data_IF_174582239072
#
_entry.id   IF_174582239072
#
_cell.length_a   1.000
_cell.length_b   1.000
_cell.length_c   1.000
_cell.angle_alpha   90.00
_cell.angle_beta   90.00
_cell.angle_gamma   90.00
#
_symmetry.space_group_name_H-M   'P 1'
#
loop_
_entity.id
_entity.type
_entity.pdbx_description
1 polymer ?
#
# COMPACT_ATOMS: atom_id res chain seq x y z
N UNK A 1 -8.09 -36.70 -10.84
CA UNK A 1 -7.19 -35.96 -11.83
C UNK A 1 -7.00 -34.98 -10.99
N UNK A 2 -5.20 -35.10 -11.03
CA UNK A 2 -4.48 -34.36 -10.27
C UNK A 2 -4.18 -33.25 -11.21
N UNK A 3 -5.03 -32.23 -11.15
CA UNK A 3 -4.50 -31.00 -11.48
C UNK A 3 -3.30 -30.49 -10.90
N UNK A 4 -2.39 -30.36 -11.37
CA UNK A 4 -1.15 -30.01 -11.39
C UNK A 4 -0.51 -28.43 -10.89
N UNK A 5 -0.67 -27.96 -9.64
CA UNK A 5 -1.13 -26.96 -9.87
C UNK A 5 0.49 -26.07 -9.74
N UNK A 6 0.30 -24.77 -11.00
CA UNK A 6 1.38 -24.77 -12.05
C UNK A 6 1.02 -23.15 -12.11
N UNK A 7 2.25 -22.13 -12.84
CA UNK A 7 2.28 -20.62 -12.59
C UNK A 7 0.43 -20.32 -13.95
N UNK A 8 0.52 -21.53 -14.57
CA UNK A 8 -0.94 -21.03 -15.23
C UNK A 8 -2.34 -20.88 -14.14
N UNK A 9 -2.10 -21.44 -12.85
CA UNK A 9 -3.50 -20.85 -11.91
C UNK A 9 -3.83 -19.83 -11.88
N UNK A 10 -2.75 -19.37 -11.99
CA UNK A 10 -3.15 -17.42 -11.55
C UNK A 10 -3.36 -16.78 -12.66
N UNK A 11 -3.31 -17.39 -13.86
CA UNK A 11 -3.23 -16.93 -15.67
C UNK A 11 -4.94 -16.23 -15.37
N UNK A 12 -5.29 -14.97 -16.26
CA UNK A 12 -6.23 -14.06 -16.74
C UNK A 12 -6.22 -13.87 -17.60
N UNK A 13 -7.62 -13.77 -18.04
CA UNK A 13 -7.73 -12.86 -19.44
C UNK A 13 -8.22 -11.57 -19.00
N UNK A 14 -6.91 -10.84 -19.69
CA UNK A 14 -6.77 -9.32 -18.97
C UNK A 14 -7.86 -8.50 -19.75
N UNK A 15 -8.13 -8.73 -20.71
CA UNK A 15 -8.95 -8.05 -21.44
C UNK A 15 -10.44 -8.24 -20.53
N UNK A 16 -10.86 -9.44 -21.02
CA UNK A 16 -12.29 -9.97 -20.09
C UNK A 16 -12.41 -8.90 -19.12
N UNK A 17 -11.10 -9.53 -18.01
CA UNK A 17 -11.37 -9.01 -16.62
C UNK A 17 -11.21 -7.35 -16.17
N UNK A 18 -10.84 -6.19 -17.51
CA UNK A 18 -10.97 -4.99 -17.28
C UNK A 18 -12.23 -4.81 -17.75
N UNK A 19 -12.66 -5.07 -18.80
CA UNK A 19 -14.39 -5.18 -19.21
C UNK A 19 -15.18 -5.09 -17.61
N UNK A 20 -14.85 -6.33 -17.00
CA UNK A 20 -15.65 -6.92 -16.01
C UNK A 20 -15.45 -5.76 -14.98
N UNK A 21 -13.92 -5.19 -14.66
CA UNK A 21 -14.32 -4.64 -13.49
C UNK A 21 -14.37 -2.57 -13.98
N UNK A 22 -14.54 -2.39 -15.39
CA UNK A 22 -15.10 -1.55 -16.10
C UNK A 22 -16.70 -1.47 -15.75
N UNK A 23 -16.71 -2.33 -15.88
CA UNK A 23 -18.50 -2.80 -15.55
C UNK A 23 -19.14 -1.80 -14.51
N UNK A 24 -18.41 -2.64 -13.63
CA UNK A 24 -18.37 -2.45 -11.90
C UNK A 24 -18.74 -1.12 -11.46
N UNK A 25 -17.41 -0.63 -12.19
CA UNK A 25 -17.70 1.03 -11.49
C UNK A 25 -18.54 1.62 -12.12
N UNK A 26 -19.12 1.68 -13.36
CA UNK A 26 -20.37 2.32 -13.94
C UNK A 26 -21.18 2.04 -13.26
N UNK A 27 -21.49 0.43 -13.08
CA UNK A 27 -22.47 -0.07 -11.98
C UNK A 27 -22.55 1.10 -11.14
N UNK A 28 -21.79 1.01 -10.27
CA UNK A 28 -22.05 1.07 -8.50
C UNK A 28 -21.93 2.77 -9.05
N UNK A 29 -21.41 3.83 -10.15
CA UNK A 29 -21.47 5.33 -9.75
C UNK A 29 -23.06 5.31 -10.57
N UNK A 30 -23.87 4.86 -11.08
CA UNK A 30 -24.75 4.68 -11.37
C UNK A 30 -26.09 4.26 -10.25
N UNK A 31 -25.95 3.32 -9.67
CA UNK A 31 -26.57 3.06 -8.32
C UNK A 31 -26.55 4.07 -7.33
N UNK A 32 -25.59 4.62 -7.34
CA UNK A 32 -25.15 5.47 -6.07
C UNK A 32 -25.29 7.49 -6.50
N UNK A 33 -25.72 7.49 -8.04
CA UNK A 33 -25.94 8.63 -8.26
C UNK A 33 -24.48 9.31 -8.30
N UNK A 34 -23.68 8.93 -8.51
CA UNK A 34 -22.15 9.73 -8.22
C UNK A 34 -21.82 9.97 -9.90
N UNK A 35 -20.68 10.73 -9.78
CA UNK A 35 -20.19 11.49 -11.09
C UNK A 35 -19.16 11.00 -11.45
N UNK A 36 -18.28 10.38 -11.01
CA UNK A 36 -16.65 10.03 -10.87
C UNK A 36 -16.21 9.27 -9.61
N UNK A 37 -14.84 9.01 -9.47
CA UNK A 37 -14.02 8.48 -8.45
C UNK A 37 -12.90 9.19 -8.12
N UNK A 38 -12.19 9.56 -6.91
CA UNK A 38 -10.96 9.45 -6.14
C UNK A 38 -10.44 8.49 -5.85
N UNK A 39 -9.14 8.59 -6.38
CA UNK A 39 -8.08 7.70 -5.86
C UNK A 39 -7.36 8.18 -5.65
N UNK A 40 -6.53 7.27 -4.21
CA UNK A 40 -5.18 7.80 -3.57
C UNK A 40 -3.89 6.53 -4.32
N UNK A 41 -3.13 7.87 -4.79
CA UNK A 41 -2.05 7.30 -5.79
C UNK A 41 -0.51 7.64 -5.34
N UNK A 42 -0.07 6.71 -4.35
CA UNK A 42 1.32 6.28 -4.17
C UNK A 42 2.71 5.68 -5.13
N UNK A 43 2.42 6.05 -6.57
CA UNK A 43 3.39 5.67 -7.11
C UNK A 43 3.71 4.04 -7.28
N UNK A 44 3.15 3.45 -6.27
CA UNK A 44 2.80 1.74 -6.29
C UNK A 44 1.60 1.01 -7.15
N UNK A 45 2.38 -0.32 -7.74
CA UNK A 45 1.59 -1.30 -8.79
C UNK A 45 0.08 -0.88 -8.58
N UNK A 46 -0.25 -1.40 -7.20
CA UNK A 46 -1.49 -1.57 -6.74
C UNK A 46 -2.80 -0.13 -7.35
N UNK A 47 -1.75 0.75 -6.55
CA UNK A 47 -2.77 2.43 -6.76
C UNK A 47 -2.59 2.38 -8.28
N UNK A 48 -1.60 2.14 -8.90
CA UNK A 48 -1.31 2.57 -10.48
C UNK A 48 -2.52 2.12 -11.57
N UNK A 49 -2.36 0.52 -10.74
CA UNK A 49 -3.76 -0.09 -11.27
C UNK A 49 -5.22 -0.12 -11.21
N UNK A 50 -5.57 0.73 -10.30
CA UNK A 50 -6.78 1.05 -9.68
C UNK A 50 -6.97 2.10 -10.59
N UNK A 51 -6.30 3.11 -10.32
CA UNK A 51 -6.38 4.65 -10.97
C UNK A 51 -6.25 4.60 -12.71
N UNK A 52 -5.89 3.70 -13.18
CA UNK A 52 -5.87 2.91 -14.60
C UNK A 52 -7.31 2.27 -15.27
N UNK A 53 -7.62 1.62 -14.66
CA UNK A 53 -8.95 0.85 -14.13
C UNK A 53 -9.96 1.83 -14.22
N UNK A 54 -9.92 2.86 -13.59
CA UNK A 54 -10.84 4.00 -13.44
C UNK A 54 -11.16 4.56 -14.26
N UNK A 55 -9.60 5.20 -15.11
CA UNK A 55 -10.23 5.67 -16.08
C UNK A 55 -10.20 5.31 -17.69
N UNK A 56 -9.82 4.22 -17.47
CA UNK A 56 -10.43 2.98 -18.51
C UNK A 56 -11.76 2.76 -18.51
N UNK A 57 -12.49 2.67 -17.53
CA UNK A 57 -14.18 2.35 -17.34
C UNK A 57 -14.90 3.65 -17.45
N UNK A 58 -14.28 5.02 -17.01
CA UNK A 58 -15.11 6.11 -16.75
C UNK A 58 -14.32 7.65 -17.53
N UNK A 59 -13.51 7.20 -18.04
CA UNK A 59 -12.43 8.41 -19.14
C UNK A 59 -11.96 9.26 -17.99
N UNK A 60 -10.77 9.97 -18.20
CA UNK A 60 -9.91 11.02 -17.40
C UNK A 60 -10.76 12.17 -16.62
N UNK A 61 -11.39 12.70 -16.84
CA UNK A 61 -12.34 13.63 -16.24
C UNK A 61 -13.09 13.60 -15.52
N UNK A 62 -13.33 12.21 -15.12
CA UNK A 62 -14.18 11.69 -14.04
C UNK A 62 -13.56 10.72 -13.21
N UNK A 63 -11.81 10.80 -13.12
CA UNK A 63 -11.01 10.78 -11.97
C UNK A 63 -10.06 11.47 -11.74
N UNK A 64 -10.38 11.96 -10.06
CA UNK A 64 -9.69 12.68 -8.98
C UNK A 64 -8.68 11.42 -8.27
N UNK A 65 -7.47 12.26 -8.72
CA UNK A 65 -6.10 11.49 -7.96
C UNK A 65 -5.23 12.55 -6.76
N UNK A 66 -5.19 11.48 -5.76
CA UNK A 66 -4.92 12.01 -4.56
C UNK A 66 -3.15 11.68 -4.23
N UNK A 67 -2.43 12.71 -3.97
CA UNK A 67 -0.87 12.77 -3.57
C UNK A 67 -0.87 12.81 -2.25
N UNK A 68 -0.64 11.55 -0.92
CA UNK A 68 -0.51 11.86 0.35
C UNK A 68 0.58 11.83 0.94
N UNK A 69 1.24 12.65 0.72
CA UNK A 69 2.77 11.86 1.13
C UNK A 69 3.03 12.68 2.54
N UNK A 70 3.70 12.16 3.25
CA UNK A 70 4.15 12.21 4.72
C UNK A 70 5.74 12.34 4.81
N UNK A 71 6.46 12.85 5.92
CA UNK A 71 7.42 12.78 6.16
C UNK A 71 8.85 11.84 6.16
N UNK A 72 7.94 10.62 6.53
CA UNK A 72 8.64 9.53 6.41
C UNK A 72 8.67 8.85 5.00
N UNK A 73 7.60 9.64 4.21
CA UNK A 73 7.27 8.56 2.78
C UNK A 73 9.03 8.53 1.73
N UNK A 74 9.32 7.54 1.11
CA UNK A 74 10.03 7.61 0.47
C UNK A 74 10.12 8.99 -0.74
N UNK A 75 11.73 9.62 -1.03
CA UNK A 75 11.33 10.63 -2.28
C UNK A 75 11.03 10.08 -3.44
N UNK A 76 11.09 9.39 -3.72
CA UNK A 76 10.73 8.85 -5.55
C UNK A 76 9.04 8.31 -5.60
N UNK A 77 8.61 8.42 -4.61
CA UNK A 77 6.95 8.23 -4.35
C UNK A 77 5.85 9.32 -5.03
N UNK A 78 6.34 10.38 -4.61
CA UNK A 78 5.62 11.50 -5.22
C UNK A 78 5.71 11.60 -6.52
N UNK A 79 7.27 11.92 -7.38
CA UNK A 79 8.02 11.36 -8.55
C UNK A 79 7.01 10.95 -9.50
N UNK A 80 7.00 9.40 -8.92
CA UNK A 80 6.31 8.64 -9.37
C UNK A 80 4.80 8.70 -9.76
N UNK A 81 4.36 9.35 -8.45
CA UNK A 81 2.78 9.35 -8.55
C UNK A 81 2.10 10.30 -9.25
N UNK A 82 3.27 11.33 -9.42
CA UNK A 82 2.77 12.66 -10.38
C UNK A 82 2.80 12.09 -11.87
N UNK A 83 4.04 11.24 -12.09
CA UNK A 83 4.20 11.13 -13.64
C UNK A 83 3.04 9.96 -14.18
N UNK A 84 2.47 9.38 -13.15
CA UNK A 84 1.32 8.29 -13.65
C UNK A 84 0.19 9.10 -13.83
N UNK A 85 0.22 10.39 -13.18
CA UNK A 85 -1.12 11.06 -13.17
C UNK A 85 -1.10 11.95 -14.38
N UNK A 86 0.09 12.29 -14.82
CA UNK A 86 0.05 12.93 -16.30
C UNK A 86 -0.24 11.70 -17.43
N UNK A 87 0.38 10.71 -17.17
CA UNK A 87 0.32 9.44 -17.76
C UNK A 87 -1.14 9.64 -18.37
N UNK A 88 -2.05 9.23 -17.21
CA UNK A 88 -3.72 9.08 -17.07
C UNK A 88 -4.08 10.48 -17.32
N UNK A 89 -3.61 11.19 -17.40
CA UNK A 89 -4.27 12.75 -17.66
C UNK A 89 -5.30 12.88 -16.70
N UNK A 90 -5.57 12.80 -15.84
CA UNK A 90 -6.40 12.76 -14.36
C UNK A 90 -6.25 13.83 -13.67
N UNK A 91 -7.14 14.60 -13.58
CA UNK A 91 -7.11 16.20 -12.46
C UNK A 91 -6.36 15.04 -10.94
N UNK A 92 -5.40 16.04 -10.17
CA UNK A 92 -5.44 15.92 -8.85
C UNK A 92 -4.37 16.77 -7.78
N UNK A 93 -4.22 16.34 -6.81
CA UNK A 93 -3.74 17.34 -5.86
C UNK A 93 -2.85 16.48 -4.95
N UNK A 94 -2.09 16.97 -4.23
CA UNK A 94 -1.27 17.15 -3.51
C UNK A 94 -1.55 17.21 -2.11
N UNK A 95 -1.87 16.62 -1.02
CA UNK A 95 -2.06 17.14 0.27
C UNK A 95 -1.02 16.24 1.02
N UNK A 96 -0.32 16.92 1.58
CA UNK A 96 0.87 16.52 2.45
C UNK A 96 -0.05 16.66 4.48
N UNK A 97 0.46 15.12 4.72
CA UNK A 97 -0.44 14.73 5.71
C UNK A 97 0.23 14.52 7.37
N UNK A 98 1.47 14.89 6.89
CA UNK A 98 2.17 14.95 7.79
C UNK A 98 2.09 15.87 9.20
N UNK A 99 1.72 17.51 9.00
CA UNK A 99 0.60 18.14 10.28
C UNK A 99 -0.15 17.79 11.05
N UNK A 100 -1.26 17.19 10.01
CA UNK A 100 -2.23 16.12 10.53
C UNK A 100 -1.92 14.94 11.64
N UNK A 101 -0.86 14.04 10.88
CA UNK A 101 -0.11 13.15 11.53
C UNK A 101 1.01 13.63 12.87
N UNK A 102 1.46 14.99 12.82
CA UNK A 102 2.30 15.26 13.97
C UNK A 102 1.08 15.77 14.92
N UNK A 103 -0.19 16.38 14.47
CA UNK A 103 -1.24 16.73 15.95
C UNK A 103 -2.05 15.70 16.27
N UNK A 104 -1.98 14.89 15.88
CA UNK A 104 -2.52 13.53 16.05
C UNK A 104 -1.05 12.59 17.33
N UNK A 105 -0.11 13.11 17.13
CA UNK A 105 1.08 12.68 17.63
C UNK A 105 1.64 11.26 16.91
N UNK A 106 1.19 10.87 16.06
CA UNK A 106 1.84 9.29 15.40
C UNK A 106 2.80 9.23 15.65
N UNK A 107 3.57 10.03 15.58
CA UNK A 107 5.61 9.91 15.43
C UNK A 107 5.95 9.84 16.86
N UNK A 108 5.30 11.27 17.67
CA UNK A 108 6.01 10.69 18.84
C UNK A 108 5.39 9.61 20.16
N UNK A 109 4.51 9.13 19.49
CA UNK A 109 3.69 7.71 20.10
C UNK A 109 4.73 6.83 19.72
N UNK A 110 5.00 6.57 18.56
CA UNK A 110 5.29 5.12 17.70
C UNK A 110 6.73 5.46 18.63
N UNK A 111 7.54 6.85 18.21
CA UNK A 111 8.79 6.58 18.82
C UNK A 111 8.75 7.06 20.45
N UNK A 112 7.80 6.96 21.18
CA UNK A 112 7.75 6.47 22.84
C UNK A 112 7.49 5.26 23.06
N UNK A 113 7.29 4.52 22.31
CA UNK A 113 6.94 2.87 22.26
C UNK A 113 8.35 2.18 21.56
N UNK A 114 9.59 2.73 20.55
CA UNK A 114 10.49 2.11 20.07
C UNK A 114 11.38 2.48 21.34
N UNK A 115 11.42 3.90 21.68
CA UNK A 115 12.32 4.63 23.33
C UNK A 115 12.54 3.14 24.45
N UNK A 116 11.32 2.45 24.48
CA UNK A 116 10.69 1.29 25.23
C UNK A 116 11.68 0.31 25.39
N UNK A 117 12.63 0.04 24.43
CA UNK A 117 12.95 -1.37 24.07
C UNK A 117 14.43 -0.89 23.73
N UNK A 118 14.58 0.08 22.76
CA UNK A 118 15.62 1.06 22.16
C UNK A 118 15.94 2.51 22.63
N UNK A 119 16.40 2.38 24.05
CA UNK A 119 16.50 3.83 24.54
C UNK A 119 17.27 4.98 24.15
N UNK A 120 18.26 4.97 23.06
CA UNK A 120 19.00 6.06 21.91
C UNK A 120 18.15 6.01 20.80
N UNK A 121 17.04 5.73 20.81
CA UNK A 121 16.24 5.93 19.54
C UNK A 121 15.78 7.65 19.28
N UNK A 122 16.01 7.90 18.39
CA UNK A 122 15.86 9.73 18.56
C UNK A 122 15.65 10.26 17.41
N UNK A 123 16.16 11.45 16.85
CA UNK A 123 16.01 12.26 15.78
C UNK A 123 16.72 11.79 14.66
N UNK A 124 16.21 11.51 13.76
CA UNK A 124 17.35 10.96 12.40
C UNK A 124 16.76 9.20 12.25
N UNK A 125 16.75 8.47 13.22
CA UNK A 125 16.83 7.98 13.29
C UNK A 125 15.47 6.53 12.49
N UNK A 126 15.66 5.48 11.77
CA UNK A 126 15.02 5.06 11.07
C UNK A 126 13.99 3.97 11.45
N UNK A 127 13.17 3.62 11.06
CA UNK A 127 12.50 1.92 11.78
C UNK A 127 11.77 1.45 11.02
N UNK A 128 11.42 0.01 10.98
CA UNK A 128 10.81 -0.98 10.77
C UNK A 128 9.91 -1.84 12.20
N UNK A 129 8.99 -2.62 11.79
CA UNK A 129 8.74 -4.01 12.27
C UNK A 129 8.78 -4.95 11.56
N UNK A 130 9.46 -6.25 12.39
CA UNK A 130 9.88 -7.13 11.74
C UNK A 130 8.68 -8.45 11.92
N UNK A 131 8.68 -9.39 11.77
CA UNK A 131 8.58 -11.33 12.01
C UNK A 131 9.81 -12.09 12.30
N UNK A 132 9.78 -12.66 13.20
CA UNK A 132 10.80 -13.82 13.14
C UNK A 132 10.57 -14.81 11.88
N UNK A 133 11.77 -14.72 11.07
CA UNK A 133 11.85 -15.88 10.30
C UNK A 133 11.23 -17.11 10.34
N UNK A 134 9.74 -17.46 9.66
CA UNK A 134 9.34 -18.93 9.90
C UNK A 134 10.55 -19.73 9.87
N UNK A 135 11.61 -20.05 8.99
CA UNK A 135 12.65 -21.30 8.99
C UNK A 135 13.45 -21.60 10.05
N UNK A 136 13.65 -20.36 10.76
CA UNK A 136 14.63 -20.53 11.46
C UNK A 136 14.55 -21.18 13.35
N UNK A 137 13.08 -20.91 13.59
CA UNK A 137 12.80 -21.21 14.71
C UNK A 137 11.05 -22.03 15.17
N UNK A 138 11.03 -23.24 15.87
CA UNK A 138 10.06 -23.52 16.67
C UNK A 138 9.22 -22.54 17.40
N UNK A 139 10.17 -21.44 17.81
CA UNK A 139 9.67 -20.39 18.77
C UNK A 139 8.58 -19.91 18.38
N UNK A 140 7.97 -19.10 19.35
CA UNK A 140 6.29 -18.07 19.83
C UNK A 140 6.99 -16.59 18.73
N UNK A 141 6.12 -16.56 17.58
CA UNK A 141 6.25 -15.54 16.49
C UNK A 141 6.74 -14.18 17.32
N UNK A 142 7.32 -13.64 17.96
CA UNK A 142 7.68 -12.38 18.46
C UNK A 142 7.79 -11.26 17.77
N UNK A 143 6.69 -10.36 17.35
CA UNK A 143 7.58 -8.83 16.90
C UNK A 143 8.63 -8.36 17.51
N UNK A 144 10.26 -8.20 15.96
CA UNK A 144 11.09 -7.18 16.72
C UNK A 144 10.92 -5.94 15.83
N UNK A 145 11.72 -4.69 16.30
CA UNK A 145 11.89 -3.38 15.83
C UNK A 145 13.39 -3.73 15.28
N UNK A 146 13.22 -3.34 14.46
CA UNK A 146 14.66 -3.08 13.34
C UNK A 146 14.75 -1.41 13.83
N UNK A 147 15.81 -0.85 14.01
CA UNK A 147 16.12 0.50 14.04
C UNK A 147 17.53 1.04 13.96
N UNK A 148 17.34 2.04 13.02
CA UNK A 148 18.72 2.50 11.89
C UNK A 148 19.11 3.89 12.84
N UNK A 149 20.20 3.87 13.35
CA UNK A 149 20.82 5.25 13.40
C UNK A 149 21.30 6.43 12.35
N UNK A 150 21.22 7.63 12.39
CA UNK A 150 21.80 8.07 11.62
C UNK A 150 23.55 7.92 11.06
N UNK A 151 24.17 7.23 11.91
CA UNK A 151 25.81 6.58 11.11
C UNK A 151 25.25 5.41 10.09
N UNK A 152 23.93 4.51 9.85
CA UNK A 152 23.99 3.77 9.44
C UNK A 152 24.17 2.61 10.73
N UNK A 153 24.39 2.34 11.67
CA UNK A 153 24.20 1.55 12.38
C UNK A 153 23.14 0.70 12.57
N UNK A 154 22.66 -0.36 12.89
CA UNK A 154 21.21 -1.23 12.84
C UNK A 154 21.18 -1.75 14.14
N UNK A 155 20.28 -1.27 15.47
CA UNK A 155 19.57 -2.42 15.94
C UNK A 155 18.74 -3.13 16.09
N UNK A 156 18.34 -4.52 16.47
CA UNK A 156 17.38 -5.06 16.48
C UNK A 156 17.25 -5.78 17.91
N UNK A 157 15.60 -5.33 18.27
CA UNK A 157 14.88 -5.45 19.81
C UNK A 157 13.84 -6.54 19.41
N UNK A 158 13.59 -7.36 20.27
CA UNK A 158 12.05 -7.93 21.08
C UNK A 158 11.40 -6.72 21.66
N UNK A 159 10.28 -6.72 20.58
CA UNK A 159 9.07 -6.13 21.28
C UNK A 159 8.49 -6.71 22.26
N UNK A 160 7.71 -5.68 23.52
CA UNK A 160 6.56 -6.09 24.54
C UNK A 160 5.26 -6.04 23.44
N UNK A 161 4.64 -6.91 23.64
CA UNK A 161 3.25 -6.55 22.99
C UNK A 161 2.84 -5.37 23.33
N UNK A 162 2.51 -4.31 24.33
CA UNK A 162 2.26 -3.17 24.70
C UNK A 162 3.62 -1.89 23.43
N UNK A 163 4.74 -2.50 23.46
CA UNK A 163 4.83 -1.70 22.66
C UNK A 163 4.94 -1.77 20.93
N UNK A 164 4.65 -3.17 20.79
CA UNK A 164 4.51 -3.79 19.00
C UNK A 164 2.77 -3.00 18.80
N UNK A 165 1.70 -2.83 19.80
CA UNK A 165 0.24 -2.68 19.69
C UNK A 165 0.37 -0.63 19.41
N UNK A 166 1.23 -0.40 20.53
CA UNK A 166 1.36 0.92 20.18
C UNK A 166 2.16 1.77 18.94
N UNK A 167 3.11 0.94 18.54
CA UNK A 167 3.80 1.56 17.62
C UNK A 167 2.68 1.32 16.24
N UNK A 168 1.94 -0.20 15.98
CA UNK A 168 0.90 -0.45 15.24
C UNK A 168 -0.60 0.83 15.00
N UNK A 169 -0.48 1.01 16.71
CA UNK A 169 -1.84 1.77 16.71
C UNK A 169 -1.50 3.36 16.16
N UNK A 170 -0.32 3.48 16.36
CA UNK A 170 0.04 4.74 15.79
C UNK A 170 0.28 5.10 14.53
N UNK A 171 0.67 4.19 13.55
CA UNK A 171 1.02 3.97 12.24
C UNK A 171 -0.27 3.66 11.54
N UNK A 172 -1.10 3.56 12.18
CA UNK A 172 -2.25 3.13 11.52
C UNK A 172 -3.49 4.71 11.84
N UNK A 173 -2.65 5.67 12.16
CA UNK A 173 -3.30 6.96 11.19
C UNK A 173 -2.99 7.66 10.12
N UNK A 174 -2.08 6.92 9.89
CA UNK A 174 -0.97 7.36 7.94
C UNK A 174 -2.46 6.99 7.56
N UNK A 175 -3.00 5.43 7.45
CA UNK A 175 -4.24 5.32 6.33
C UNK A 175 -5.13 5.68 6.62
N UNK A 176 -5.77 6.40 7.98
CA UNK A 176 -6.63 6.69 8.48
C UNK A 176 -6.97 7.99 7.73
N UNK A 177 -6.03 8.88 7.63
CA UNK A 177 -5.58 10.44 7.58
C UNK A 177 -6.08 10.23 6.17
N UNK A 178 -4.80 9.59 5.39
CA UNK A 178 -5.40 9.61 3.81
C UNK A 178 -7.00 9.28 3.40
N UNK A 179 -7.33 7.90 4.11
CA UNK A 179 -8.89 7.80 3.86
C UNK A 179 -9.59 9.22 4.38
N UNK A 180 -9.56 10.19 5.27
CA UNK A 180 -10.40 11.09 5.79
C UNK A 180 -10.41 11.96 4.26
N UNK A 181 -9.21 12.65 3.91
CA UNK A 181 -8.74 13.28 2.90
C UNK A 181 -9.66 12.75 1.56
N UNK A 182 -9.70 11.48 0.95
CA UNK A 182 -10.12 10.62 0.33
C UNK A 182 -11.87 11.06 0.09
N UNK A 183 -12.15 10.76 0.94
CA UNK A 183 -13.69 11.08 1.28
C UNK A 183 -14.02 12.84 1.36
N UNK A 184 -13.13 13.27 1.85
CA UNK A 184 -13.20 14.86 1.81
C UNK A 184 -13.48 15.01 0.30
N UNK A 185 -12.57 14.81 -0.65
CA UNK A 185 -12.34 15.09 -1.87
C UNK A 185 -13.82 14.00 -2.71
N UNK A 186 -14.05 13.14 -2.45
CA UNK A 186 -15.41 12.59 -2.63
C UNK A 186 -16.60 13.48 -2.19
N UNK A 187 -16.93 13.49 -1.38
CA UNK A 187 -17.95 14.53 -0.99
C UNK A 187 -17.77 15.87 -1.65
N UNK A 188 -17.37 16.75 -2.10
CA UNK A 188 -17.24 17.89 -2.64
C UNK A 188 -17.42 17.57 -4.41
N UNK A 189 -16.57 16.66 -4.93
CA UNK A 189 -16.98 16.48 -6.36
C UNK A 189 -18.35 15.37 -6.11
N UNK A 190 -18.86 14.89 -5.24
CA UNK A 190 -20.05 13.99 -5.72
C UNK A 190 -19.46 12.81 -6.47
N UNK A 191 -18.13 12.19 -5.99
CA UNK A 191 -17.72 10.86 -6.29
C UNK A 191 -17.28 9.69 -5.36
N UNK A 192 -17.55 8.68 -5.59
CA UNK A 192 -16.77 7.44 -4.65
C UNK A 192 -15.61 7.32 -4.36
N UNK A 193 -15.31 6.78 -3.63
CA UNK A 193 -13.83 6.36 -3.11
C UNK A 193 -13.31 5.21 -3.75
N UNK A 194 -11.86 5.01 -4.63
CA UNK A 194 -11.88 3.24 -4.84
C UNK A 194 -10.51 2.91 -3.96
N UNK A 195 -10.96 1.95 -3.47
CA UNK A 195 -9.38 1.24 -2.39
C UNK A 195 -9.00 0.44 -3.51
N UNK A 196 -7.34 0.03 -2.82
CA UNK A 196 -6.34 0.07 -3.82
C UNK A 196 -5.66 -1.39 -2.88
N UNK A 197 -6.41 -1.66 -1.86
CA UNK A 197 -5.76 -3.66 -1.49
C UNK A 197 -6.19 -4.75 -2.65
N UNK A 198 -5.21 -5.44 -2.35
CA UNK A 198 -5.42 -6.94 -3.17
C UNK A 198 -5.88 -7.93 -2.65
N UNK A 199 -5.95 -8.88 -3.16
CA UNK A 199 -6.73 -9.82 -2.75
C UNK A 199 -5.68 -10.76 -1.31
N UNK A 200 -4.16 -10.55 -1.83
CA UNK A 200 -3.39 -11.25 -0.84
C UNK A 200 -3.56 -9.94 0.57
N UNK A 201 -3.96 -8.93 0.27
CA UNK A 201 -4.20 -7.87 1.45
C UNK A 201 -5.37 -8.74 2.26
N UNK A 202 -6.57 -8.70 1.64
CA UNK A 202 -7.54 -9.09 2.27
C UNK A 202 -7.32 -10.44 2.93
N UNK A 203 -6.94 -11.50 2.20
CA UNK A 203 -6.83 -12.92 2.79
C UNK A 203 -5.96 -13.00 4.35
N UNK A 204 -5.26 -12.25 4.73
CA UNK A 204 -4.49 -11.96 5.38
C UNK A 204 -4.48 -11.10 6.17
N UNK A 205 -5.57 -10.00 6.08
CA UNK A 205 -5.98 -9.22 6.97
C UNK A 205 -5.17 -8.21 6.79
N UNK A 206 -4.19 -7.73 6.22
CA UNK A 206 -2.98 -6.23 6.04
C UNK A 206 -3.52 -5.16 5.49
N UNK A 207 -5.18 -4.80 6.65
CA UNK A 207 -5.00 -3.50 5.78
C UNK A 207 -5.96 -2.64 7.25
N UNK A 208 -6.06 -1.64 7.30
CA UNK A 208 -6.10 -0.66 8.40
C UNK A 208 -7.57 -0.46 8.46
N UNK A 209 -8.85 -1.04 9.32
CA UNK A 209 -9.77 -0.82 9.39
C UNK A 209 -10.19 0.68 9.47
N UNK A 210 -11.05 0.94 8.50
CA UNK A 210 -11.64 2.41 8.62
C UNK A 210 -10.51 3.40 8.30
N UNK A 211 -9.00 2.65 7.52
CA UNK A 211 -8.53 3.27 6.39
C UNK A 211 -8.34 2.74 5.37
N UNK A 212 -7.12 2.36 4.42
CA UNK A 212 -6.52 1.78 3.52
C UNK A 212 -8.01 0.56 2.76
N UNK A 213 -8.82 0.02 3.99
CA UNK A 213 -9.83 -1.19 4.13
C UNK A 213 -10.89 -0.65 3.87
N UNK A 214 -11.23 0.62 3.42
CA UNK A 214 -12.70 1.02 3.23
C UNK A 214 -12.40 1.89 1.94
N UNK A 215 -13.85 2.03 1.09
CA UNK A 215 -14.05 2.16 0.41
C UNK A 215 -15.05 1.85 -0.72
N UNK A 216 -15.71 2.62 -1.27
CA UNK A 216 -16.94 2.56 -2.29
C UNK A 216 -17.08 1.10 -3.29
N UNK A 217 -15.99 1.27 -3.71
CA UNK A 217 -15.73 0.16 -4.92
C UNK A 217 -14.06 -0.92 -4.05
N UNK A 218 -13.73 -1.43 -4.29
CA UNK A 218 -12.48 -2.04 -4.29
C UNK A 218 -12.32 -3.38 -5.76
N UNK A 219 -11.82 -2.43 -6.90
CA UNK A 219 -11.79 -3.38 -7.93
C UNK A 219 -10.86 -4.48 -8.31
N UNK A 220 -9.31 -4.25 -7.73
CA UNK A 220 -8.75 -5.15 -7.44
C UNK A 220 -8.51 -5.95 -5.84
N UNK A 221 -9.71 -5.81 -5.15
CA UNK A 221 -9.43 -7.29 -4.06
C UNK A 221 -9.83 -8.50 -4.48
N UNK A 222 -10.12 -8.91 -5.46
CA UNK A 222 -9.85 -10.40 -5.88
C UNK A 222 -8.87 -11.19 -6.70
N UNK A 223 -8.20 -10.12 -6.86
CA UNK A 223 -6.91 -10.75 -7.41
C UNK A 223 -5.41 -10.54 -7.06
N UNK A 224 -5.08 -11.68 -7.22
CA UNK A 224 -3.49 -11.57 -6.85
C UNK A 224 -2.64 -11.08 -7.23
N UNK A 225 -1.36 -10.40 -6.70
CA UNK A 225 -0.20 -9.73 -6.91
C UNK A 225 0.40 -9.55 -8.50
N UNK A 226 0.32 -10.97 -9.16
CA UNK A 226 0.76 -11.60 -10.71
C UNK A 226 -0.58 -11.23 -11.27
N UNK A 227 -1.63 -11.07 -10.96
CA UNK A 227 -2.97 -11.22 -11.96
C UNK A 227 -2.79 -9.30 -11.92
N UNK A 228 -2.94 -8.83 -10.86
CA UNK A 228 -2.36 -7.16 -10.64
C UNK A 228 -1.39 -6.65 -11.65
N UNK A 229 -0.24 -7.22 -11.83
CA UNK A 229 0.77 -6.85 -13.16
C UNK A 229 0.34 -7.58 -14.15
N UNK A 230 -0.33 -8.59 -14.46
CA UNK A 230 -0.75 -8.38 -16.11
C UNK A 230 -1.26 -7.58 -16.13
N UNK A 231 -2.36 -7.51 -15.52
CA UNK A 231 -3.21 -6.05 -15.73
C UNK A 231 -2.54 -4.44 -15.97
N UNK A 232 -1.81 -4.65 -15.08
CA UNK A 232 -0.61 -3.36 -15.54
C UNK A 232 -0.25 -3.65 -16.70
N UNK A 233 0.37 -4.34 -17.47
CA UNK A 233 1.00 -4.78 -18.71
C UNK A 233 0.07 -4.19 -19.49
N UNK A 234 -1.48 -5.09 -19.72
CA UNK A 234 -2.54 -4.86 -20.33
C UNK A 234 -3.13 -3.44 -20.73
N UNK A 235 -3.36 -2.86 -19.75
CA UNK A 235 -3.70 -1.26 -19.29
C UNK A 235 -2.41 -0.02 -19.71
N UNK A 236 -1.00 -0.68 -20.13
CA UNK A 236 0.24 0.25 -20.55
C UNK A 236 0.61 0.81 -19.66
N UNK A 237 0.11 0.48 -18.07
CA UNK A 237 0.90 0.94 -17.26
C UNK A 237 2.31 1.44 -17.36
N UNK A 238 2.97 2.59 -17.26
CA UNK A 238 4.80 2.85 -17.36
C UNK A 238 5.50 1.96 -16.28
N UNK A 239 6.41 1.70 -17.64
CA UNK A 239 7.51 0.41 -16.75
C UNK A 239 8.18 0.86 -15.84
N UNK A 240 8.49 2.04 -15.70
CA UNK A 240 9.32 2.53 -14.17
C UNK A 240 8.29 2.34 -13.07
N UNK A 241 6.49 2.13 -13.30
CA UNK A 241 5.95 1.84 -11.64
C UNK A 241 5.82 0.28 -11.95
N UNK A 242 5.71 -0.60 -12.91
CA UNK A 242 5.69 -1.44 -13.56
C UNK A 242 7.09 -2.35 -12.66
N UNK A 243 7.95 -2.01 -12.91
CA UNK A 243 9.46 -2.77 -12.62
C UNK A 243 9.95 -2.70 -11.16
N UNK A 244 8.99 -1.37 -10.23
CA UNK A 244 9.41 -1.18 -9.10
C UNK A 244 9.32 -2.34 -8.05
N UNK A 245 10.22 -2.71 -7.09
CA UNK A 245 10.02 -3.55 -6.15
C UNK A 245 8.86 -3.04 -5.62
N UNK A 246 7.72 -4.02 -4.85
CA UNK A 246 6.99 -3.82 -3.81
C UNK A 246 6.96 -3.72 -3.04
N UNK A 247 6.89 -2.38 -2.09
CA UNK A 247 7.12 -1.76 -0.76
C UNK A 247 5.93 -1.41 0.16
N UNK A 248 5.65 -1.77 1.54
CA UNK A 248 4.86 -1.48 2.42
C UNK A 248 4.83 -0.13 2.57
N UNK A 249 5.50 0.76 2.47
CA UNK A 249 5.18 2.44 2.42
C UNK A 249 4.77 2.81 3.86
N UNK A 250 5.05 1.81 4.93
CA UNK A 250 4.25 1.83 5.99
C UNK A 250 5.21 2.66 7.19
N UNK A 251 6.31 2.19 6.92
CA UNK A 251 8.01 2.70 8.07
C UNK A 251 9.11 3.06 7.15
N UNK A 252 9.19 4.02 7.95
CA UNK A 252 10.78 4.84 7.50
C UNK A 252 11.84 3.87 7.25
N UNK A 253 12.27 2.74 7.40
CA UNK A 253 12.93 2.00 6.50
C UNK A 253 11.78 1.23 5.47
N UNK A 254 13.00 0.91 4.33
CA UNK A 254 12.43 -0.07 3.53
C UNK A 254 11.76 -1.23 3.84
N UNK A 255 11.51 -1.91 3.42
CA UNK A 255 10.51 -3.19 4.11
C UNK A 255 9.52 -3.51 2.83
N UNK A 256 10.37 -4.42 2.13
CA UNK A 256 9.43 -5.48 0.64
C UNK A 256 8.24 -6.27 1.20
N UNK A 257 7.44 -6.34 0.57
CA UNK A 257 6.10 -7.21 1.01
C UNK A 257 6.39 -8.57 1.40
N UNK A 258 6.95 -9.14 0.52
CA UNK A 258 7.55 -10.33 0.73
C UNK A 258 8.15 -10.54 1.85
N UNK A 259 8.93 -9.54 2.69
CA UNK A 259 9.41 -9.41 4.45
C UNK A 259 8.76 -9.20 5.03
N UNK A 260 7.03 -8.32 4.93
CA UNK A 260 6.36 -7.97 5.40
C UNK A 260 5.37 -9.25 5.89
N UNK A 261 4.81 -10.12 4.33
CA UNK A 261 3.92 -10.87 4.54
C UNK A 261 4.27 -12.18 5.25
N UNK A 262 5.57 -12.65 5.07
CA UNK A 262 6.27 -14.18 4.43
C UNK A 262 7.65 -14.15 5.12
N UNK A 263 7.83 -12.87 6.07
CA UNK A 263 9.11 -13.09 7.34
C UNK A 263 10.24 -13.39 6.11
N UNK A 264 10.57 -13.11 5.17
CA UNK A 264 11.55 -13.40 4.34
C UNK A 264 12.45 -11.99 4.30
N UNK A 265 13.44 -12.13 3.99
CA UNK A 265 14.95 -11.33 4.36
C UNK A 265 15.14 -11.53 2.85
N UNK A 266 15.37 -10.12 2.35
CA UNK A 266 14.90 -10.37 0.53
C UNK A 266 16.81 -10.44 0.33
N UNK A 267 17.45 -10.62 0.71
CA UNK A 267 18.85 -10.90 0.53
C UNK A 267 19.14 -12.27 0.49
N UNK A 268 18.49 -13.51 1.19
CA UNK A 268 18.84 -14.39 1.09
C UNK A 268 18.21 -15.39 0.48
N UNK A 269 17.51 -14.91 -0.79
CA UNK A 269 15.99 -15.46 -1.39
C UNK A 269 16.01 -15.75 -2.79
N UNK A 270 16.86 -14.58 -3.60
CA UNK A 270 16.76 -14.18 -5.35
C UNK A 270 17.35 -15.04 -5.75
N UNK A 271 18.14 -16.13 -4.87
CA UNK A 271 18.83 -17.47 -5.84
C UNK A 271 18.36 -18.01 -6.03
N UNK A 272 17.03 -18.93 -5.09
CA UNK A 272 16.32 -19.89 -5.02
C UNK A 272 15.11 -19.74 -6.18
N UNK A 273 14.42 -18.63 -6.57
CA UNK A 273 13.34 -18.69 -6.88
C UNK A 273 13.50 -18.52 -8.37
N UNK A 274 14.91 -18.80 -9.08
CA UNK A 274 15.45 -18.48 -10.48
C UNK A 274 15.26 -20.28 -10.87
N UNK A 275 14.33 -21.45 -10.40
CA UNK A 275 14.36 -22.68 -10.94
C UNK A 275 12.79 -23.13 -11.51
#
# INVERSE_FOLDING_TARGET
MNEQYGTHTLAIDAAAEVERISAAFRGVLEHDRRKGVVVGVSGGIDSSVTAALAVRALGPARVFALHMPEQESADETLPLSTSLTDWLGVDSTVEDISPMLEAFGCYRRRDKAIRSVIPEFGAGWRSKIVLPSVVDSDAYRIYSVVAQAPDGTQITKRLSMAAYLEIVAASNFKQRTRKTLEYFHADRLNYIVAGTPNRLEYDQGFFVKLGDGAADIKPIAHLYKTQVYALAEYLGVPENIRSRPSTTDTYSLPQSQEEFYFSLQSEEHTSELQY
#
